data_IF_254596898786
#
_entry.id   IF_254596898786
#
_cell.length_a   1.000
_cell.length_b   1.000
_cell.length_c   1.000
_cell.angle_alpha   90.00
_cell.angle_beta   90.00
_cell.angle_gamma   90.00
#
_symmetry.space_group_name_H-M   'P 1'
#
loop_
_entity.id
_entity.type
_entity.pdbx_description
1 polymer ?
#
# COMPACT_ATOMS: atom_id res chain seq x y z
N UNK A 1 19.02 -15.43 6.40
CA UNK A 1 17.89 -15.33 5.76
C UNK A 1 16.67 -14.88 7.07
N UNK A 2 16.39 -15.23 7.96
CA UNK A 2 15.47 -14.46 9.21
C UNK A 2 15.78 -13.22 9.56
N UNK A 3 16.83 -12.78 10.04
CA UNK A 3 17.40 -11.58 9.91
C UNK A 3 16.92 -10.36 9.06
N UNK A 4 17.01 -10.74 7.52
CA UNK A 4 17.51 -9.86 7.00
C UNK A 4 16.15 -10.02 6.16
N UNK A 5 14.73 -10.16 7.04
CA UNK A 5 13.27 -10.21 6.14
C UNK A 5 12.14 -9.66 7.46
N UNK A 6 12.61 -9.90 8.83
CA UNK A 6 12.49 -9.12 9.61
C UNK A 6 12.38 -7.55 9.34
N UNK A 7 13.02 -6.61 9.14
CA UNK A 7 12.51 -5.57 9.11
C UNK A 7 11.89 -4.97 8.19
N UNK A 8 11.63 -5.63 7.14
CA UNK A 8 10.88 -5.79 5.63
C UNK A 8 9.45 -5.98 6.69
N UNK A 9 9.62 -7.03 6.90
CA UNK A 9 8.36 -7.07 7.50
C UNK A 9 7.31 -6.63 8.66
N UNK A 10 8.63 -5.52 9.16
CA UNK A 10 8.14 -4.78 9.84
C UNK A 10 7.84 -3.21 9.61
N UNK A 11 8.67 -2.84 8.13
CA UNK A 11 7.66 -1.49 7.75
C UNK A 11 6.13 -1.83 6.85
N UNK A 12 6.49 -2.95 6.28
CA UNK A 12 5.21 -3.59 6.35
C UNK A 12 3.94 -3.16 6.72
N UNK A 13 4.37 -4.38 8.05
CA UNK A 13 3.52 -4.05 9.30
C UNK A 13 2.95 -2.91 9.63
N UNK A 14 3.71 -1.64 10.11
CA UNK A 14 3.50 -0.74 10.28
C UNK A 14 2.71 0.29 8.97
N UNK A 15 3.01 -0.09 7.54
CA UNK A 15 2.42 0.60 6.56
C UNK A 15 1.03 0.12 6.41
N UNK A 16 0.78 -1.01 7.38
CA UNK A 16 -0.66 -1.87 6.78
C UNK A 16 -1.49 -1.12 8.07
N UNK A 17 -1.05 -0.81 9.04
CA UNK A 17 -1.88 -0.31 10.15
C UNK A 17 -1.91 1.40 9.67
N UNK A 18 -1.21 2.05 9.68
CA UNK A 18 -0.96 3.79 8.96
C UNK A 18 -2.59 4.10 8.16
N UNK A 19 -2.81 3.38 7.34
CA UNK A 19 -4.52 3.52 6.78
C UNK A 19 -5.58 3.73 8.26
N UNK A 20 -5.47 2.90 8.83
CA UNK A 20 -6.56 2.64 9.89
C UNK A 20 -6.69 3.78 10.73
N UNK A 21 -5.06 4.15 11.42
CA UNK A 21 -5.17 5.55 11.92
C UNK A 21 -5.81 6.95 11.10
N UNK A 22 -5.37 6.65 9.89
CA UNK A 22 -5.30 8.02 9.12
C UNK A 22 -6.83 7.81 8.63
N UNK A 23 -7.77 6.42 8.68
CA UNK A 23 -9.12 6.59 8.71
C UNK A 23 -9.75 6.56 10.50
N UNK A 24 -9.14 6.76 11.28
CA UNK A 24 -9.51 7.27 12.90
C UNK A 24 -9.69 8.45 12.08
N UNK A 25 -8.65 8.95 12.49
CA UNK A 25 -8.44 10.72 12.24
C UNK A 25 -9.08 11.06 11.41
N UNK A 26 -9.39 11.30 10.11
CA UNK A 26 -10.58 11.80 9.19
C UNK A 26 -11.90 11.66 9.80
N UNK A 27 -12.26 10.52 10.36
CA UNK A 27 -14.07 9.97 10.87
C UNK A 27 -13.89 10.51 12.60
N UNK A 28 -13.06 10.87 12.89
CA UNK A 28 -13.17 11.21 14.37
C UNK A 28 -12.62 12.88 14.85
N UNK A 29 -11.60 12.95 14.16
CA UNK A 29 -11.17 14.49 15.08
C UNK A 29 -11.66 15.18 13.61
N UNK A 30 -11.20 14.82 12.02
CA UNK A 30 -11.90 16.15 10.91
C UNK A 30 -13.08 15.65 10.71
N UNK A 31 -13.74 14.67 11.22
CA UNK A 31 -15.66 14.76 11.46
C UNK A 31 -16.02 15.18 9.85
N UNK A 32 -15.09 14.41 8.72
CA UNK A 32 -15.99 14.39 7.01
C UNK A 32 -17.04 13.91 7.25
N UNK A 33 -17.99 14.65 6.50
CA UNK A 33 -19.29 14.31 6.99
C UNK A 33 -19.77 13.13 6.24
N UNK A 34 -18.58 12.82 4.63
CA UNK A 34 -19.00 11.78 3.68
C UNK A 34 -18.26 11.17 3.89
N UNK A 35 -18.17 9.38 3.56
CA UNK A 35 -17.52 8.73 3.50
C UNK A 35 -16.74 9.25 2.19
N UNK A 36 -16.79 8.60 1.30
CA UNK A 36 -16.42 9.48 0.17
C UNK A 36 -15.15 10.05 0.91
N UNK A 37 -14.79 11.23 0.89
CA UNK A 37 -14.44 12.48 1.41
C UNK A 37 -13.27 12.15 2.25
N UNK A 38 -13.74 10.88 3.50
CA UNK A 38 -12.50 10.31 4.09
C UNK A 38 -11.96 9.54 3.46
N UNK A 39 -12.25 8.87 2.57
CA UNK A 39 -11.82 7.55 1.83
C UNK A 39 -10.59 8.44 1.08
N UNK A 40 -10.99 9.47 0.19
CA UNK A 40 -10.23 10.40 -0.72
C UNK A 40 -8.82 10.80 0.31
N UNK A 41 -9.28 11.30 1.46
CA UNK A 41 -8.42 11.88 2.54
C UNK A 41 -7.34 10.85 2.53
N UNK A 42 -7.59 9.68 3.21
CA UNK A 42 -6.61 8.72 3.62
C UNK A 42 -6.44 7.89 2.50
N UNK A 43 -6.90 8.21 1.07
CA UNK A 43 -5.66 7.86 -0.39
C UNK A 43 -4.77 8.62 -0.35
N UNK A 44 -4.79 9.68 0.38
CA UNK A 44 -3.81 11.09 -0.81
C UNK A 44 -2.94 11.07 0.43
N UNK A 45 -3.08 11.10 1.86
CA UNK A 45 -2.05 10.98 3.15
C UNK A 45 -1.41 9.70 2.98
N UNK A 46 -1.90 8.14 2.29
CA UNK A 46 -1.46 7.13 2.60
C UNK A 46 -0.35 7.01 1.23
N UNK A 47 -0.78 7.78 0.29
CA UNK A 47 0.32 7.81 -0.80
C UNK A 47 1.31 8.39 -0.25
N UNK A 48 1.16 9.56 0.29
CA UNK A 48 2.35 10.77 0.37
C UNK A 48 3.24 10.24 1.42
N UNK A 49 2.46 9.09 2.36
CA UNK A 49 3.29 8.58 3.10
C UNK A 49 4.43 7.06 2.91
N UNK A 50 3.68 6.43 1.61
CA UNK A 50 4.35 5.38 1.19
C UNK A 50 5.21 6.44 0.03
N UNK A 51 5.39 7.01 -0.70
CA UNK A 51 6.36 7.84 -0.98
C UNK A 51 7.58 8.52 -0.12
N UNK A 52 7.12 8.64 0.43
CA UNK A 52 8.15 8.88 1.77
C UNK A 52 8.91 8.03 2.24
N UNK A 53 8.18 6.83 1.91
CA UNK A 53 8.67 5.58 2.28
C UNK A 53 9.97 5.61 1.44
N UNK A 54 9.85 5.19 0.63
CA UNK A 54 11.10 5.25 -0.39
C UNK A 54 11.84 6.28 0.11
N UNK A 55 11.58 7.53 -0.10
CA UNK A 55 12.73 7.78 0.64
C UNK A 55 13.88 7.63 2.19
N UNK A 56 13.27 7.40 2.52
CA UNK A 56 13.39 7.20 3.67
C UNK A 56 13.74 5.26 3.98
N UNK A 57 13.62 4.70 3.02
CA UNK A 57 14.40 3.68 2.67
C UNK A 57 15.69 3.58 2.30
N UNK A 58 16.11 4.70 1.36
CA UNK A 58 17.06 4.72 0.35
C UNK A 58 18.07 6.03 1.87
N UNK A 59 17.82 6.51 2.42
CA UNK A 59 17.82 7.24 3.43
C UNK A 59 18.55 6.68 4.49
N UNK A 60 17.98 6.04 5.43
CA UNK A 60 17.73 5.18 6.60
C UNK A 60 19.14 4.58 6.98
N UNK A 61 19.90 4.37 5.83
CA UNK A 61 21.25 3.53 6.51
C UNK A 61 22.78 4.67 6.24
N UNK A 62 22.05 5.69 5.98
CA UNK A 62 23.28 6.70 5.04
C UNK A 62 23.15 8.28 5.11
N UNK A 63 22.14 8.01 6.03
CA UNK A 63 21.89 9.92 6.78
C UNK A 63 23.28 10.35 7.66
N UNK A 64 23.92 10.21 8.26
CA UNK A 64 25.60 10.13 9.09
C UNK A 64 26.33 9.83 8.05
N UNK A 65 26.52 9.39 6.79
CA UNK A 65 27.47 9.15 5.95
C UNK A 65 27.38 10.26 4.73
N UNK A 66 25.99 10.11 4.54
CA UNK A 66 25.72 11.71 3.57
C UNK A 66 25.94 13.07 4.28
N UNK A 67 25.34 13.44 5.17
CA UNK A 67 25.69 14.62 6.27
C UNK A 67 27.08 14.70 6.43
N UNK A 68 28.18 13.76 6.79
CA UNK A 68 29.60 13.96 7.04
C UNK A 68 30.36 14.46 5.43
N UNK A 69 29.83 13.46 4.53
CA UNK A 69 30.39 13.99 3.08
C UNK A 69 29.77 15.12 1.92
N UNK A 70 28.55 15.66 2.79
CA UNK A 70 28.14 16.78 2.29
C UNK A 70 28.85 18.61 3.18
N UNK A 71 29.28 18.06 4.28
CA UNK A 71 30.19 18.84 5.08
C UNK A 71 31.87 18.76 4.72
N UNK A 72 32.28 18.02 3.80
CA UNK A 72 33.27 17.81 3.63
C UNK A 72 33.60 18.20 1.29
N UNK A 73 32.63 17.32 0.99
CA UNK A 73 32.79 17.43 -0.31
C UNK A 73 31.24 17.55 -1.00
N UNK A 74 30.72 18.08 -1.78
CA UNK A 74 29.00 18.04 -2.12
C UNK A 74 28.97 17.46 -3.14
N UNK A 75 30.10 17.16 -3.91
CA UNK A 75 30.21 16.18 -5.41
C UNK A 75 30.32 14.96 -5.31
N UNK A 76 30.81 14.29 -4.48
CA UNK A 76 31.05 13.04 -4.21
C UNK A 76 29.65 12.24 -3.77
N UNK A 77 28.66 12.81 -2.64
CA UNK A 77 27.40 12.78 -2.57
C UNK A 77 26.92 12.24 -3.30
N UNK A 78 27.05 12.89 -4.60
CA UNK A 78 25.91 12.26 -5.80
C UNK A 78 26.04 10.72 -6.54
N UNK A 79 27.95 10.96 -6.55
CA UNK A 79 28.05 9.30 -6.87
C UNK A 79 27.94 8.02 -5.57
N UNK A 80 27.80 8.87 -4.35
CA UNK A 80 27.55 7.62 -3.38
C UNK A 80 25.91 7.57 -3.42
N UNK A 81 25.11 8.14 -3.79
CA UNK A 81 23.41 8.14 -4.10
C UNK A 81 23.66 7.00 -5.24
N UNK A 82 24.40 7.14 -6.16
CA UNK A 82 24.13 6.70 -7.39
C UNK A 82 24.55 5.37 -6.65
N UNK A 83 25.29 5.36 -6.22
CA UNK A 83 25.82 3.17 -5.59
C UNK A 83 24.80 2.60 -4.81
N UNK A 84 23.91 3.39 -4.27
CA UNK A 84 23.06 3.06 -2.66
C UNK A 84 21.56 2.57 -3.73
N UNK A 85 21.38 3.21 -4.73
CA UNK A 85 19.98 2.87 -5.84
C UNK A 85 19.98 1.50 -6.29
N UNK A 86 20.69 1.11 -6.38
CA UNK A 86 20.84 -0.28 -7.03
C UNK A 86 20.39 -1.31 -5.77
N UNK A 87 20.69 -1.16 -4.75
CA UNK A 87 20.99 -1.63 -3.40
C UNK A 87 19.43 -1.65 -2.68
N UNK A 88 18.46 -0.27 -3.02
CA UNK A 88 16.92 0.44 -2.80
C UNK A 88 16.19 -0.72 -3.89
N UNK A 89 16.68 -0.64 -5.14
CA UNK A 89 16.05 -1.32 -6.17
C UNK A 89 15.38 -3.17 -5.27
N UNK A 90 16.82 -3.90 -4.72
CA UNK A 90 16.58 -5.01 -4.36
C UNK A 90 15.06 -4.94 -3.27
N UNK A 91 15.65 -3.89 -2.37
CA UNK A 91 14.18 -3.61 -1.19
C UNK A 91 13.42 -4.10 -1.76
N UNK A 92 12.97 -3.02 -2.76
CA UNK A 92 11.40 -2.97 -3.41
C UNK A 92 11.10 -3.99 -4.13
N UNK A 93 11.95 -4.58 -4.78
CA UNK A 93 11.87 -6.09 -5.42
C UNK A 93 10.82 -6.88 -4.56
N UNK A 94 11.95 -7.15 -3.15
CA UNK A 94 11.36 -7.87 -2.32
C UNK A 94 10.08 -7.33 -1.48
N UNK A 95 9.97 -6.16 -1.34
CA UNK A 95 8.45 -6.10 -1.13
C UNK A 95 7.53 -6.16 -2.23
N UNK A 96 7.66 -6.23 -3.71
CA UNK A 96 6.45 -6.55 -4.27
C UNK A 96 6.90 -7.64 -4.34
N UNK A 97 7.25 -8.73 -4.22
CA UNK A 97 7.16 -10.34 -3.81
C UNK A 97 6.53 -10.76 -2.29
N UNK A 98 6.95 -9.89 -1.36
CA UNK A 98 5.82 -10.15 -0.43
C UNK A 98 4.55 -9.63 -0.70
N UNK A 99 4.14 -8.52 -1.30
CA UNK A 99 2.91 -8.08 -1.47
C UNK A 99 2.43 -9.36 -2.29
N UNK A 100 2.85 -10.04 -3.59
CA UNK A 100 2.87 -10.96 -4.17
C UNK A 100 2.32 -12.45 -3.49
N UNK A 101 2.96 -12.71 -2.91
CA UNK A 101 2.65 -13.95 -1.93
C UNK A 101 2.18 -14.21 -0.58
N UNK A 102 1.90 -12.96 -0.28
CA UNK A 102 1.26 -12.50 1.50
C UNK A 102 0.11 -11.92 1.36
N UNK A 103 -0.03 -10.48 0.52
CA UNK A 103 -1.05 -10.08 0.13
C UNK A 103 -2.04 -10.47 -0.33
N UNK A 104 -1.75 -10.62 -1.62
CA UNK A 104 -3.13 -11.33 -2.42
C UNK A 104 -3.60 -13.03 -2.31
N UNK A 105 -3.35 -13.70 -1.77
CA UNK A 105 -3.52 -14.96 -1.10
C UNK A 105 -4.17 -14.26 0.28
N UNK A 106 -3.55 -13.59 0.99
CA UNK A 106 -4.57 -13.22 2.30
C UNK A 106 -6.01 -12.63 1.76
N UNK A 107 -6.06 -11.89 0.78
CA UNK A 107 -7.17 -11.17 0.15
C UNK A 107 -7.85 -12.66 -0.43
N UNK A 108 -7.80 -12.82 -1.51
CA UNK A 108 -8.17 -14.10 -1.98
C UNK A 108 -9.12 -15.05 -0.66
N UNK A 109 -8.62 -15.37 0.17
CA UNK A 109 -8.19 -16.12 1.47
C UNK A 109 -9.54 -15.85 2.19
N UNK A 110 -9.81 -14.20 2.32
CA UNK A 110 -10.59 -13.57 3.22
C UNK A 110 -10.29 -13.86 4.81
N UNK A 111 -9.45 -14.92 5.36
CA UNK A 111 -9.42 -14.82 6.73
C UNK A 111 -9.77 -14.09 7.70
N UNK A 112 -9.46 -12.64 7.35
CA UNK A 112 -9.85 -12.03 8.18
C UNK A 112 -11.45 -11.49 8.71
N UNK A 113 -12.18 -11.34 7.41
CA UNK A 113 -13.97 -11.35 7.69
C UNK A 113 -14.49 -13.13 7.89
N UNK A 114 -13.61 -14.07 7.90
CA UNK A 114 -13.76 -15.04 8.42
C UNK A 114 -13.80 -15.65 9.54
N UNK A 115 -12.93 -15.36 10.20
CA UNK A 115 -12.46 -15.47 11.52
C UNK A 115 -13.02 -14.67 12.51
N UNK A 116 -13.54 -12.81 11.81
CA UNK A 116 -14.78 -12.23 12.61
C UNK A 116 -16.17 -12.99 12.60
N UNK A 117 -16.12 -13.39 11.59
CA UNK A 117 -17.76 -14.48 11.27
C UNK A 117 -17.87 -15.23 12.41
N UNK A 118 -16.58 -16.15 12.27
CA UNK A 118 -16.88 -17.14 13.63
C UNK A 118 -16.77 -17.31 14.90
N UNK A 119 -16.06 -16.04 15.09
CA UNK A 119 -15.67 -15.69 16.17
C UNK A 119 -17.08 -15.28 17.17
N UNK A 120 -17.16 -14.06 16.30
CA UNK A 120 -18.85 -14.10 16.62
C UNK A 120 -20.27 -14.80 16.72
N UNK A 121 -20.07 -15.75 16.06
CA UNK A 121 -20.91 -17.22 15.82
C UNK A 121 -20.84 -17.76 17.07
N UNK A 122 -19.16 -18.00 17.40
CA UNK A 122 -18.97 -18.50 18.53
C UNK A 122 -19.01 -18.18 20.02
N UNK A 123 -19.24 -17.00 19.94
CA UNK A 123 -19.40 -16.05 21.03
C UNK A 123 -21.03 -16.08 21.54
N UNK A 124 -21.59 -15.59 20.59
CA UNK A 124 -23.22 -14.86 21.01
C UNK A 124 -23.92 -15.83 20.34
N UNK A 125 -24.07 -17.22 20.28
CA UNK A 125 -24.69 -18.29 19.60
C UNK A 125 -26.19 -18.57 19.57
N UNK A 126 -26.45 -17.91 21.20
CA UNK A 126 -27.74 -18.39 21.56
C UNK A 126 -28.55 -16.69 21.45
N UNK A 127 -27.76 -15.57 21.30
CA UNK A 127 -28.47 -14.27 20.88
C UNK A 127 -28.64 -13.77 20.15
N UNK A 128 -27.97 -14.48 19.18
CA UNK A 128 -28.27 -13.89 17.65
C UNK A 128 -30.05 -13.79 16.87
N UNK A 129 -30.45 -12.64 16.48
CA UNK A 129 -31.67 -12.67 16.13
C UNK A 129 -31.49 -12.65 14.31
N UNK A 130 -32.26 -13.55 13.27
CA UNK A 130 -31.68 -12.95 12.07
C UNK A 130 -31.62 -11.45 11.78
N UNK A 131 -32.17 -10.31 12.33
CA UNK A 131 -32.17 -9.12 12.02
C UNK A 131 -30.28 -8.97 12.02
N UNK A 132 -29.51 -9.38 13.16
CA UNK A 132 -27.81 -9.84 13.60
C UNK A 132 -27.34 -10.08 12.59
N UNK A 133 -28.34 -11.52 11.89
CA UNK A 133 -27.58 -12.09 10.79
C UNK A 133 -27.14 -11.17 9.68
N UNK A 134 -27.71 -10.46 9.49
CA UNK A 134 -27.41 -9.11 8.50
C UNK A 134 -27.08 -7.67 8.95
N UNK A 135 -26.76 -7.65 9.61
CA UNK A 135 -25.96 -6.24 10.23
C UNK A 135 -24.29 -6.68 10.74
N UNK A 136 -23.82 -5.70 10.95
CA UNK A 136 -22.63 -5.86 12.12
C UNK A 136 -21.48 -6.79 11.15
N UNK A 137 -21.66 -8.13 11.91
CA UNK A 137 -20.34 -8.78 11.82
C UNK A 137 -20.43 -9.72 10.69
N UNK A 138 -21.80 -9.84 9.84
CA UNK A 138 -22.36 -10.66 8.68
C UNK A 138 -22.59 -9.91 7.76
N UNK A 139 -21.98 -8.66 7.41
CA UNK A 139 -22.34 -7.83 7.14
C UNK A 139 -21.77 -7.35 5.72
N UNK A 140 -22.25 -7.22 4.06
CA UNK A 140 -21.16 -7.50 3.21
C UNK A 140 -19.75 -6.65 3.46
N UNK A 141 -18.99 -7.29 2.92
CA UNK A 141 -17.85 -6.19 3.42
C UNK A 141 -17.41 -5.61 2.24
N UNK A 142 -17.21 -3.88 2.59
CA UNK A 142 -16.89 -2.70 1.72
C UNK A 142 -15.58 -2.81 1.01
N UNK A 143 -15.22 -2.29 -0.30
CA UNK A 143 -13.80 -2.00 -0.70
C UNK A 143 -13.11 -0.68 -0.47
N UNK A 144 -12.32 -1.16 0.67
CA UNK A 144 -11.43 0.05 1.32
C UNK A 144 -10.61 0.90 -0.10
N UNK A 145 -11.41 1.46 -0.83
CA UNK A 145 -10.78 2.46 -1.62
C UNK A 145 -9.18 3.13 -1.04
N UNK A 146 -9.21 4.04 -0.03
CA UNK A 146 -8.10 4.72 0.53
C UNK A 146 -6.71 3.92 1.34
N UNK A 147 -7.36 2.42 1.44
CA UNK A 147 -6.33 1.41 1.60
C UNK A 147 -5.51 0.79 0.64
N UNK A 148 -6.69 0.58 -0.44
CA UNK A 148 -6.32 -1.02 -1.04
C UNK A 148 -5.75 -0.02 -2.33
N UNK A 149 -6.26 0.74 -3.00
CA UNK A 149 -5.39 1.56 -4.00
C UNK A 149 -4.28 2.12 -4.36
N UNK A 150 -3.48 3.07 -2.69
CA UNK A 150 -2.20 3.42 -3.21
C UNK A 150 -1.33 2.21 -3.11
N UNK A 151 -1.33 1.30 -2.21
CA UNK A 151 -0.15 0.07 -2.38
C UNK A 151 -0.28 -0.65 -3.28
N UNK A 152 -0.88 -0.39 -4.23
CA UNK A 152 -0.78 -1.20 -6.21
C UNK A 152 -0.30 0.39 -6.63
N UNK A 153 -0.66 1.34 -6.32
CA UNK A 153 -0.07 2.45 -7.42
C UNK A 153 1.42 2.22 -6.94
N UNK A 154 1.93 2.47 -5.31
CA UNK A 154 2.80 2.37 -4.89
C UNK A 154 4.23 1.35 -5.95
N UNK A 155 3.13 -0.20 -6.15
CA UNK A 155 4.00 -0.71 -7.00
C UNK A 155 4.40 -0.72 -8.08
N UNK A 156 3.42 0.33 -8.76
CA UNK A 156 3.26 0.54 -10.09
C UNK A 156 4.54 2.01 -10.23
N UNK A 157 4.45 3.07 -8.90
CA UNK A 157 5.36 3.89 -8.84
C UNK A 157 7.04 3.16 -8.76
N UNK A 158 7.41 1.98 -7.92
CA UNK A 158 8.30 1.33 -8.18
C UNK A 158 8.84 0.83 -9.86
N UNK A 159 8.12 0.67 -10.13
CA UNK A 159 8.44 -0.08 -11.98
C UNK A 159 8.78 1.16 -12.79
N UNK A 160 8.10 2.15 -12.04
CA UNK A 160 8.83 3.57 -13.33
C UNK A 160 10.19 4.80 -12.88
N UNK A 161 9.86 4.61 -11.46
CA UNK A 161 11.05 4.98 -10.88
C UNK A 161 12.48 4.03 -11.10
N UNK A 162 12.53 3.17 -11.02
CA UNK A 162 13.65 1.69 -11.04
C UNK A 162 13.99 1.19 -12.39
N UNK A 163 12.86 1.91 -13.77
CA UNK A 163 13.17 1.37 -14.43
C UNK A 163 14.26 1.35 -15.49
N UNK A 164 14.94 2.21 -15.54
CA UNK A 164 16.32 2.11 -16.06
C UNK A 164 17.83 2.11 -15.21
N UNK A 165 17.23 1.75 -14.28
CA UNK A 165 18.40 1.55 -12.72
C UNK A 165 18.34 -0.31 -12.62
N UNK A 166 17.53 -0.75 -12.17
CA UNK A 166 16.85 -2.16 -12.08
C UNK A 166 15.74 -2.49 -13.21
N UNK A 167 16.28 -2.75 -14.38
CA UNK A 167 14.73 -3.31 -15.08
C UNK A 167 14.51 -4.63 -14.58
N UNK A 168 14.92 -5.35 -14.27
CA UNK A 168 14.37 -6.90 -13.19
C UNK A 168 13.06 -6.54 -12.50
N UNK A 169 12.80 -5.12 -11.98
CA UNK A 169 11.89 -4.66 -11.41
C UNK A 169 10.41 -4.67 -12.28
N UNK A 170 10.45 -4.19 -13.46
CA UNK A 170 9.47 -4.97 -14.51
C UNK A 170 8.97 -6.32 -14.42
N UNK A 171 9.29 -7.13 -14.73
CA UNK A 171 8.97 -8.43 -14.76
C UNK A 171 7.89 -8.79 -13.29
N UNK A 172 8.48 -8.63 -12.35
CA UNK A 172 7.71 -8.86 -10.79
C UNK A 172 6.55 -7.61 -11.02
N UNK A 173 6.95 -6.83 -11.08
CA UNK A 173 5.79 -5.38 -11.12
C UNK A 173 4.11 -6.07 -12.04
N UNK A 174 4.34 -6.49 -13.21
CA UNK A 174 3.78 -7.22 -14.20
C UNK A 174 3.31 -8.82 -13.75
N UNK A 175 4.33 -9.61 -13.13
CA UNK A 175 3.44 -10.38 -12.54
C UNK A 175 2.21 -10.29 -11.55
N UNK A 176 2.86 -9.18 -10.29
CA UNK A 176 1.76 -8.56 -9.62
C UNK A 176 0.25 -8.15 -10.07
N UNK A 177 0.74 -7.16 -10.87
CA UNK A 177 -0.50 -6.86 -11.62
C UNK A 177 -1.55 -8.08 -12.14
N UNK A 178 -0.59 -8.92 -13.11
CA UNK A 178 -1.51 -10.01 -13.40
C UNK A 178 -1.90 -10.86 -12.62
N UNK A 179 -1.89 -11.05 -11.79
CA UNK A 179 -2.58 -11.77 -10.67
C UNK A 179 -3.17 -10.72 -9.46
N UNK A 180 -3.52 -9.91 -9.54
CA UNK A 180 -4.06 -8.76 -8.80
C UNK A 180 -4.98 -8.84 -9.35
N UNK A 181 -4.99 -8.57 -10.97
CA UNK A 181 -6.44 -8.51 -11.77
C UNK A 181 -7.54 -10.00 -11.82
N UNK A 182 -6.99 -10.81 -11.70
CA UNK A 182 -7.67 -11.67 -11.38
C UNK A 182 -8.67 -11.90 -9.76
N UNK A 183 -7.98 -11.93 -9.19
CA UNK A 183 -7.90 -12.27 -7.77
C UNK A 183 -8.88 -11.01 -7.39
N UNK A 184 -8.66 -9.52 -8.10
CA UNK A 184 -9.81 -8.59 -7.42
C UNK A 184 -10.89 -8.61 -8.43
N UNK A 185 -11.05 -9.34 -9.79
CA UNK A 185 -11.94 -9.32 -10.66
C UNK A 185 -12.96 -10.13 -10.15
N UNK A 186 -12.54 -11.32 -9.62
CA UNK A 186 -13.24 -12.28 -8.77
C UNK A 186 -14.20 -11.33 -7.86
N UNK A 187 -13.37 -10.40 -6.82
CA UNK A 187 -13.82 -10.21 -5.28
C UNK A 187 -14.45 -8.86 -5.90
N UNK A 188 -14.52 -8.33 -6.65
CA UNK A 188 -15.25 -7.51 -7.32
C UNK A 188 -16.95 -7.90 -7.43
N UNK A 189 -16.57 -8.99 -8.53
CA UNK A 189 -18.29 -9.72 -8.98
C UNK A 189 -19.13 -10.50 -7.69
N UNK A 190 -17.75 -11.14 -6.89
CA UNK A 190 -18.86 -12.43 -6.08
C UNK A 190 -18.79 -11.74 -4.63
N UNK A 191 -18.13 -10.75 -4.14
CA UNK A 191 -18.02 -10.53 -2.67
C UNK A 191 -18.18 -8.73 -1.53
N UNK A 192 -17.57 -7.99 -2.82
CA UNK A 192 -17.51 -6.48 -2.43
C UNK A 192 -18.82 -5.83 -2.80
N UNK A 193 -19.26 -5.12 -1.97
CA UNK A 193 -20.87 -4.30 -2.35
C UNK A 193 -20.23 -3.19 -1.89
N UNK A 194 -20.58 -2.12 -3.33
CA UNK A 194 -20.38 -0.69 -3.18
C UNK A 194 -21.05 0.36 -2.08
N UNK A 195 -20.44 1.03 -0.94
CA UNK A 195 -21.09 1.70 0.02
C UNK A 195 -21.46 2.68 -0.26
N UNK A 196 -20.82 3.31 -1.24
CA UNK A 196 -21.12 4.84 -1.84
C UNK A 196 -20.66 4.87 -3.42
N UNK A 197 -21.15 5.60 -4.24
CA UNK A 197 -20.68 5.83 -5.56
C UNK A 197 -20.03 7.27 -5.40
N UNK A 198 -18.80 6.86 -5.80
CA UNK A 198 -17.69 8.16 -5.96
C UNK A 198 -17.77 8.82 -7.15
N UNK A 199 -18.38 8.82 -7.86
CA UNK A 199 -18.08 8.99 -9.60
C UNK A 199 -17.18 8.96 -9.92
N UNK A 200 -16.31 8.09 -10.07
CA UNK A 200 -15.29 8.29 -10.46
C UNK A 200 -13.83 9.29 -9.77
N UNK A 201 -14.26 9.61 -8.94
CA UNK A 201 -13.32 10.81 -7.98
C UNK A 201 -12.14 10.08 -8.00
N UNK A 202 -11.41 9.45 -7.79
CA UNK A 202 -10.48 8.86 -7.27
C UNK A 202 -9.35 8.16 -8.38
N UNK A 203 -10.18 8.08 -9.82
CA UNK A 203 -9.68 8.57 -11.14
C UNK A 203 -8.63 9.24 -11.09
N UNK A 204 -9.03 10.78 -11.02
CA UNK A 204 -8.47 12.26 -11.25
C UNK A 204 -6.37 11.98 -10.01
N UNK A 205 -7.09 11.45 -8.80
CA UNK A 205 -5.75 11.56 -7.89
C UNK A 205 -5.12 10.17 -8.41
N UNK A 206 -5.79 9.07 -9.09
CA UNK A 206 -4.45 7.99 -9.64
C UNK A 206 -3.72 8.72 -10.67
N UNK A 207 -4.45 9.49 -11.58
CA UNK A 207 -3.68 10.03 -13.21
C UNK A 207 -2.81 10.77 -12.42
N UNK A 208 -2.68 12.02 -11.60
CA UNK A 208 -1.64 12.84 -10.97
C UNK A 208 -0.64 12.21 -10.37
N UNK A 209 -1.16 11.16 -9.37
CA UNK A 209 -0.18 10.12 -8.66
C UNK A 209 0.81 9.49 -9.87
N UNK A 210 0.16 8.86 -11.20
CA UNK A 210 0.90 8.11 -12.38
C UNK A 210 2.00 9.00 -12.76
N UNK A 211 1.31 10.03 -13.55
CA UNK A 211 1.89 11.37 -14.27
C UNK A 211 3.45 11.52 -13.08
N UNK A 212 2.98 11.43 -11.38
CA UNK A 212 4.31 12.26 -10.48
C UNK A 212 5.12 11.52 -10.67
N UNK A 213 4.78 9.73 -10.56
CA UNK A 213 5.73 8.90 -10.88
C UNK A 213 5.87 8.78 -12.31
N UNK A 214 6.31 8.79 -13.21
CA UNK A 214 6.81 8.80 -14.31
C UNK A 214 7.73 10.36 -14.28
N UNK A 215 6.99 11.07 -14.30
CA UNK A 215 8.25 12.22 -14.08
C UNK A 215 9.46 11.95 -12.86
N UNK A 216 8.75 11.55 -11.24
CA UNK A 216 10.08 11.11 -10.93
C UNK A 216 11.11 10.35 -11.59
N UNK A 217 10.50 8.97 -12.29
CA UNK A 217 11.43 8.26 -12.76
C UNK A 217 12.48 8.86 -13.92
N UNK A 218 11.89 9.84 -14.78
CA UNK A 218 12.27 10.67 -15.64
C UNK A 218 13.70 11.69 -14.80
N UNK A 219 13.41 11.99 -13.54
CA UNK A 219 14.08 12.45 -12.95
C UNK A 219 16.01 11.88 -11.99
N UNK A 220 15.09 10.58 -12.25
CA UNK A 220 16.40 10.10 -11.79
C UNK A 220 17.56 9.03 -12.68
N UNK A 221 17.30 9.42 -14.08
CA UNK A 221 17.96 9.37 -15.07
C UNK A 221 18.66 10.65 -15.31
#
# INVERSE_FOLDING_TARGET
LMQAYAPILLVNLILCILPFILMFIGKYYERFKFTSEVQQTVFRRYLMFELANIWLALVSGTIWTLLELLAEEPVTVLEYIALIMPQAAVYFVEMIIMKLMLVLPFEISRLWPWFRIEFVRRSFKDRLTDRDLTKGAFEPPEFRYGFQYPSKLMVLTYAFVFAGIAPIVYPFALVFFYCAYFVYTRQFLYVYVPYYEAGGAFFEIIIYSLIGSLFSGCLTF
#
